data_IF_451685247577
#
_entry.id   IF_451685247577
#
_cell.length_a   1.000
_cell.length_b   1.000
_cell.length_c   1.000
_cell.angle_alpha   90.00
_cell.angle_beta   90.00
_cell.angle_gamma   90.00
#
_symmetry.space_group_name_H-M   'P 1'
#
loop_
_entity.id
_entity.type
_entity.pdbx_description
1 polymer ?
#
# COMPACT_ATOMS: atom_id res chain seq x y z
N UNK A 1 -20.75 -10.35 6.25
CA UNK A 1 -19.71 -10.58 7.18
C UNK A 1 -18.42 -10.49 6.71
N UNK A 2 -17.52 -8.78 6.57
CA UNK A 2 -16.31 -9.36 5.94
C UNK A 2 -15.43 -10.30 7.08
N UNK A 3 -14.73 -11.44 6.79
CA UNK A 3 -14.32 -11.91 7.85
C UNK A 3 -13.02 -11.03 7.81
N UNK A 4 -12.45 -10.87 8.75
CA UNK A 4 -11.09 -10.66 9.66
C UNK A 4 -9.97 -10.81 8.52
N UNK A 5 -9.48 -10.15 7.55
CA UNK A 5 -8.52 -11.15 6.53
C UNK A 5 -7.09 -11.16 7.39
N UNK A 6 -6.38 -11.74 7.28
CA UNK A 6 -5.13 -12.04 7.98
C UNK A 6 -4.12 -11.12 6.97
N UNK A 7 -2.92 -10.65 8.18
CA UNK A 7 -1.87 -9.66 7.94
C UNK A 7 -1.18 -9.84 6.55
N UNK A 8 -1.09 -10.79 5.98
CA UNK A 8 -0.45 -11.22 4.48
C UNK A 8 -1.35 -10.81 3.54
N UNK A 9 -2.73 -10.85 3.62
CA UNK A 9 -3.65 -10.27 2.55
C UNK A 9 -3.80 -9.02 2.51
N UNK A 10 -3.44 -8.75 3.74
CA UNK A 10 -3.94 -7.30 3.83
C UNK A 10 -2.41 -6.61 2.78
N UNK A 11 -1.35 -6.95 3.61
CA UNK A 11 -0.12 -7.11 2.89
C UNK A 11 -0.45 -6.67 1.19
N UNK A 12 -0.53 -8.13 1.05
CA UNK A 12 -0.66 -8.43 -0.92
C UNK A 12 -1.77 -7.43 -1.78
N UNK A 13 -2.86 -7.25 -0.63
CA UNK A 13 -3.85 -6.16 -1.08
C UNK A 13 -3.33 -4.44 -1.47
N UNK A 14 -2.50 -3.94 -0.59
CA UNK A 14 -1.91 -3.00 -0.30
C UNK A 14 -1.01 -2.85 -1.55
N UNK A 15 -0.80 -3.67 -1.90
CA UNK A 15 0.46 -3.59 -3.68
C UNK A 15 -0.26 -3.65 -4.55
N UNK A 16 -1.67 -4.62 -4.36
CA UNK A 16 -2.25 -4.45 -5.87
C UNK A 16 -2.76 -3.10 -5.95
N UNK A 17 -3.53 -2.46 -4.76
CA UNK A 17 -4.10 -1.31 -5.43
C UNK A 17 -3.05 -0.20 -5.57
N UNK A 18 -1.83 -0.49 -5.21
CA UNK A 18 -0.48 0.61 -5.58
C UNK A 18 -0.40 0.28 -7.40
N UNK A 19 -0.18 -0.59 -7.39
CA UNK A 19 0.20 -1.70 -8.45
C UNK A 19 -1.09 -0.88 -9.53
N UNK A 20 -2.42 -1.10 -9.72
CA UNK A 20 -3.10 -0.43 -10.15
C UNK A 20 -3.29 1.24 -10.11
N UNK A 21 -2.74 1.72 -9.24
CA UNK A 21 -2.56 3.27 -9.26
C UNK A 21 -1.50 3.76 -9.81
N UNK A 22 -0.80 2.88 -11.49
CA UNK A 22 0.34 3.19 -12.13
C UNK A 22 1.53 3.25 -11.16
N UNK A 23 1.83 2.28 -9.95
CA UNK A 23 2.78 2.34 -9.14
C UNK A 23 2.88 3.53 -8.07
N UNK A 24 1.90 4.34 -7.73
CA UNK A 24 1.71 5.39 -7.11
C UNK A 24 0.84 5.79 -6.50
N UNK A 25 0.38 6.13 -5.31
CA UNK A 25 -0.48 6.84 -4.43
C UNK A 25 -0.61 8.01 -3.22
N UNK A 26 -1.83 8.75 -3.02
CA UNK A 26 -1.23 9.31 -1.77
C UNK A 26 -1.88 7.85 -0.83
N UNK A 27 -1.35 8.42 0.87
CA UNK A 27 -2.48 7.22 1.59
C UNK A 27 -3.59 7.65 2.04
N UNK A 28 -3.98 8.49 1.61
CA UNK A 28 -5.42 9.16 2.17
C UNK A 28 -6.65 8.08 1.28
N UNK A 29 -6.00 8.11 -0.23
CA UNK A 29 -6.61 7.23 -1.47
C UNK A 29 -6.29 5.69 -1.08
N UNK A 30 -5.18 5.38 -0.54
CA UNK A 30 -4.84 3.89 -0.51
C UNK A 30 -6.06 3.53 0.61
N UNK A 31 -5.91 4.38 1.75
CA UNK A 31 -6.82 3.64 2.99
C UNK A 31 -8.07 3.91 2.25
N UNK A 32 -8.80 4.85 1.39
CA UNK A 32 -10.33 4.91 1.01
C UNK A 32 -10.67 3.62 0.61
N UNK A 33 -9.82 3.20 -0.65
CA UNK A 33 -9.46 2.18 -1.39
C UNK A 33 -9.15 1.00 -0.64
N UNK A 34 -8.20 0.42 0.40
CA UNK A 34 -8.56 -0.88 0.89
C UNK A 34 -9.75 -1.20 2.08
N UNK A 35 -10.09 -0.08 2.44
CA UNK A 35 -11.19 -0.14 3.62
C UNK A 35 -12.72 0.01 2.98
N UNK A 36 -12.34 -0.39 1.59
CA UNK A 36 -13.84 -1.13 1.19
C UNK A 36 -14.24 -2.38 1.20
N UNK A 37 -12.80 -3.31 1.17
CA UNK A 37 -12.49 -4.31 0.72
C UNK A 37 -11.72 -4.86 2.40
N UNK A 38 -11.62 -4.35 3.50
CA UNK A 38 -10.58 -5.15 4.66
C UNK A 38 -11.22 -4.05 6.27
N UNK A 39 -12.16 -4.30 6.67
CA UNK A 39 -11.93 -4.09 8.38
C UNK A 39 -10.19 -3.35 8.65
N UNK A 40 -10.27 -2.51 8.41
CA UNK A 40 -8.99 -1.64 8.98
C UNK A 40 -9.13 -0.15 9.00
N UNK A 41 -8.51 0.03 10.29
CA UNK A 41 -8.24 1.67 10.64
C UNK A 41 -7.16 2.23 10.34
N UNK A 42 -7.03 3.52 9.76
CA UNK A 42 -5.53 4.53 9.39
C UNK A 42 -4.72 4.21 9.96
N UNK A 43 -4.39 3.87 11.35
CA UNK A 43 -3.17 3.56 12.14
C UNK A 43 -2.86 2.06 11.61
N UNK A 44 -3.84 1.30 11.34
CA UNK A 44 -2.96 0.20 10.89
C UNK A 44 -2.32 -0.07 9.34
N UNK A 45 -2.93 0.85 8.39
CA UNK A 45 -2.78 1.11 7.16
C UNK A 45 -1.01 1.32 7.28
N UNK A 46 -0.61 2.77 8.43
CA UNK A 46 0.73 2.87 8.53
C UNK A 46 1.39 2.07 9.06
N UNK A 47 1.17 1.52 9.94
CA UNK A 47 1.70 0.03 10.49
C UNK A 47 2.47 -1.02 9.24
N UNK A 48 1.15 -0.98 8.52
CA UNK A 48 1.37 -2.02 6.77
C UNK A 48 2.73 -1.57 6.08
N UNK A 49 2.53 -0.09 5.81
CA UNK A 49 2.97 0.85 5.23
C UNK A 49 4.67 0.84 5.57
N UNK A 50 4.86 1.09 6.61
CA UNK A 50 6.04 1.39 7.66
C UNK A 50 6.65 -0.68 7.35
N UNK A 51 5.47 -1.26 7.42
CA UNK A 51 6.01 -2.78 7.34
C UNK A 51 7.08 -3.43 5.68
N UNK A 52 6.52 -2.73 4.83
CA UNK A 52 6.50 -2.72 3.44
C UNK A 52 7.71 -2.26 3.23
N UNK A 53 7.91 -0.84 3.79
CA UNK A 53 8.55 0.17 3.49
C UNK A 53 10.49 -0.23 3.79
N UNK A 54 10.56 -1.24 5.39
CA UNK A 54 11.44 -1.59 6.07
C UNK A 54 11.62 -2.86 4.98
N UNK A 55 11.00 -3.49 4.53
CA UNK A 55 10.98 -4.89 3.34
C UNK A 55 11.21 -4.56 2.37
N UNK A 56 11.63 -3.05 1.89
CA UNK A 56 12.32 -2.69 0.67
C UNK A 56 11.07 -2.55 -0.57
N UNK A 57 9.52 -2.86 -0.35
CA UNK A 57 8.41 -3.10 -0.81
C UNK A 57 8.11 -1.86 -1.67
N UNK A 58 8.19 -0.92 -0.46
CA UNK A 58 7.36 0.61 -0.48
C UNK A 58 8.42 1.88 -0.37
N UNK A 59 8.09 2.92 -1.12
CA UNK A 59 8.66 4.28 -0.71
C UNK A 59 7.36 4.83 -0.02
N UNK A 60 8.11 5.12 1.21
CA UNK A 60 7.16 6.42 1.77
C UNK A 60 7.60 7.86 1.62
N UNK A 61 7.12 8.50 0.86
CA UNK A 61 7.72 10.31 1.12
C UNK A 61 6.48 11.03 1.98
N UNK A 62 7.18 11.98 2.46
CA UNK A 62 6.33 13.06 3.61
C UNK A 62 6.06 13.85 2.07
N UNK A 63 4.65 14.74 1.54
CA UNK A 63 4.38 15.85 0.78
C UNK A 63 4.48 17.37 1.69
N UNK A 64 4.09 17.95 1.03
CA UNK A 64 3.63 19.34 1.87
C UNK A 64 2.30 19.18 2.13
N UNK A 65 1.72 19.35 3.59
CA UNK A 65 0.26 19.28 4.07
C UNK A 65 -0.13 18.06 4.58
N UNK A 66 1.10 16.85 5.35
CA UNK A 66 0.70 15.64 6.04
C UNK A 66 -0.01 14.51 5.02
N UNK A 67 0.23 15.22 3.61
CA UNK A 67 0.42 14.05 2.57
C UNK A 67 1.60 13.54 2.52
N UNK A 68 0.79 11.84 2.49
CA UNK A 68 2.18 10.84 2.06
C UNK A 68 1.85 10.14 0.83
N UNK A 69 3.18 10.08 -0.10
CA UNK A 69 2.83 9.37 -1.16
C UNK A 69 3.68 8.36 -1.36
N UNK A 70 3.15 6.99 -1.41
CA UNK A 70 3.74 5.40 -1.17
C UNK A 70 3.48 5.21 -2.94
N UNK A 71 4.97 4.73 -3.23
CA UNK A 71 4.81 3.98 -4.48
C UNK A 71 5.58 2.67 -4.57
N UNK A 72 5.53 1.78 -5.42
CA UNK A 72 6.12 0.47 -5.32
C UNK A 72 7.74 0.63 -5.39
N UNK A 73 8.75 0.10 -4.96
CA UNK A 73 9.82 -0.04 -5.11
C UNK A 73 10.34 -0.87 -6.63
N UNK A 74 11.84 -0.82 -6.84
CA UNK A 74 12.29 -1.51 -7.81
C UNK A 74 11.68 -3.20 -7.58
N UNK A 75 12.27 -2.90 -6.39
CA UNK A 75 12.13 -5.04 -5.87
C UNK A 75 10.58 -5.41 -6.19
N UNK A 76 9.88 -4.49 -5.36
CA UNK A 76 8.23 -4.90 -5.48
C UNK A 76 7.61 -5.12 -6.96
N UNK A 77 8.80 -4.11 -7.70
CA UNK A 77 7.89 -4.26 -9.57
C UNK A 77 8.53 -5.92 -9.91
N UNK A 78 9.96 -6.06 -9.87
CA UNK A 78 10.17 -7.17 -10.27
C UNK A 78 9.48 -8.39 -9.25
N UNK A 79 9.02 -8.58 -8.43
CA UNK A 79 8.37 -9.43 -8.23
C UNK A 79 7.15 -9.89 -8.18
N UNK A 80 6.45 -8.57 -8.36
CA UNK A 80 5.21 -8.27 -9.27
C UNK A 80 4.79 -8.51 -10.79
N UNK A 81 6.42 -8.58 -11.28
CA UNK A 81 6.20 -8.86 -13.15
C UNK A 81 5.50 -7.69 -13.74
N UNK A 82 5.97 -6.61 -12.96
CA UNK A 82 5.01 -5.17 -13.71
C UNK A 82 5.65 -4.48 -14.96
N UNK A 83 5.83 -4.83 -15.40
CA UNK A 83 6.62 -4.15 -17.01
C UNK A 83 6.18 -2.83 -17.32
N UNK A 84 5.55 -2.23 -16.94
CA UNK A 84 5.03 -0.98 -17.07
C UNK A 84 4.31 -0.11 -15.43
N UNK A 85 5.37 0.62 -14.92
CA UNK A 85 4.96 1.79 -14.45
C UNK A 85 6.16 2.78 -14.50
#
# INVERSE_FOLDING_TARGET
>A
MSAVKPPSEVLAKILEIIAENSCIIRDSELYKRLKKEVDINYSDLLRYLMLLEIRGYVHVSGGREDVRIVSLSRLAKEQLRINSC
#
